data_IF_348857666937
#
_entry.id   IF_348857666937
#
_cell.length_a   1.000
_cell.length_b   1.000
_cell.length_c   1.000
_cell.angle_alpha   90.00
_cell.angle_beta   90.00
_cell.angle_gamma   90.00
#
_symmetry.space_group_name_H-M   'P 1'
#
loop_
_entity.id
_entity.type
_entity.pdbx_description
1 polymer ?
#
# COMPACT_ATOMS: atom_id res chain seq x y z
N UNK A 1 -24.02 -23.86 35.02
CA UNK A 1 -23.45 -23.99 33.85
C UNK A 1 -23.24 -22.54 33.24
N UNK A 2 -22.14 -22.39 32.97
CA UNK A 2 -21.04 -21.28 32.44
C UNK A 2 -21.19 -21.51 30.97
N UNK A 3 -21.62 -21.02 29.92
CA UNK A 3 -21.49 -21.01 28.34
C UNK A 3 -20.09 -20.14 28.35
N UNK A 4 -19.24 -21.14 27.78
CA UNK A 4 -17.83 -20.92 27.40
C UNK A 4 -17.90 -20.32 25.99
N UNK A 5 -18.02 -19.15 26.20
CA UNK A 5 -17.85 -18.42 24.32
C UNK A 5 -16.72 -19.08 23.65
N UNK A 6 -17.17 -19.51 22.56
CA UNK A 6 -16.27 -20.28 21.78
C UNK A 6 -15.74 -18.92 20.90
N UNK A 7 -15.16 -18.52 20.56
CA UNK A 7 -14.38 -17.77 19.99
C UNK A 7 -14.19 -17.94 18.44
N UNK A 8 -14.26 -17.40 17.76
CA UNK A 8 -14.83 -17.95 16.12
C UNK A 8 -13.30 -17.89 15.21
N UNK A 9 -12.41 -17.78 15.78
CA UNK A 9 -11.09 -18.25 15.06
C UNK A 9 -10.84 -19.44 15.02
N UNK A 10 -11.41 -20.43 14.31
CA UNK A 10 -10.76 -22.02 13.97
C UNK A 10 -10.10 -22.06 13.27
N UNK A 11 -8.95 -20.89 12.98
CA UNK A 11 -8.11 -21.20 11.73
C UNK A 11 -6.77 -20.32 12.01
N UNK A 12 -5.53 -20.97 11.94
CA UNK A 12 -4.25 -20.80 12.13
C UNK A 12 -4.66 -19.16 11.35
N UNK A 13 -4.12 -17.71 11.75
CA UNK A 13 -3.99 -16.49 11.15
C UNK A 13 -2.86 -16.40 11.78
N UNK A 14 -2.00 -15.76 11.03
CA UNK A 14 -1.19 -14.90 11.51
C UNK A 14 -0.48 -14.06 10.24
N UNK A 15 0.55 -12.95 10.93
CA UNK A 15 0.60 -12.07 10.11
C UNK A 15 2.63 -11.94 10.34
N UNK A 16 3.21 -11.77 9.59
CA UNK A 16 4.45 -11.99 8.95
C UNK A 16 5.45 -10.96 8.12
N UNK A 17 6.54 -10.93 7.57
CA UNK A 17 7.41 -10.26 6.87
C UNK A 17 6.41 -11.19 5.60
N UNK A 18 6.45 -10.25 4.57
CA UNK A 18 6.49 -10.68 3.03
C UNK A 18 7.48 -11.08 2.50
N UNK A 19 7.63 -12.69 2.24
CA UNK A 19 8.89 -12.79 1.53
C UNK A 19 8.83 -12.97 -0.20
N UNK A 20 9.83 -12.85 -0.31
CA UNK A 20 10.10 -12.66 -2.14
C UNK A 20 9.45 -13.96 -3.08
N UNK A 21 9.40 -14.65 -2.46
CA UNK A 21 8.58 -16.61 -3.13
C UNK A 21 7.14 -15.67 -3.20
N UNK A 22 6.91 -15.28 -2.25
CA UNK A 22 5.27 -14.78 -2.34
C UNK A 22 4.68 -14.01 -3.27
N UNK A 23 5.79 -12.69 -3.67
CA UNK A 23 5.47 -11.51 -4.58
C UNK A 23 4.51 -11.76 -5.63
N UNK A 24 4.53 -13.19 -6.56
CA UNK A 24 3.64 -13.39 -7.27
C UNK A 24 1.95 -13.85 -6.76
N UNK A 25 2.38 -14.61 -5.50
CA UNK A 25 1.07 -14.83 -5.04
C UNK A 25 0.41 -13.82 -4.76
N UNK A 26 1.13 -12.57 -3.82
CA UNK A 26 0.51 -11.14 -3.56
C UNK A 26 -0.05 -10.52 -4.83
N UNK A 27 0.50 -10.59 -5.87
CA UNK A 27 -0.02 -9.75 -6.73
C UNK A 27 -1.15 -10.44 -7.78
N UNK A 28 -1.36 -11.82 -7.22
CA UNK A 28 -2.51 -12.54 -7.63
C UNK A 28 -4.07 -11.86 -7.11
N UNK A 29 -3.48 -11.92 -5.72
CA UNK A 29 -4.55 -11.86 -4.79
C UNK A 29 -4.54 -10.21 -5.50
N UNK A 30 -3.96 -9.53 -4.85
CA UNK A 30 -4.23 -8.34 -5.29
C UNK A 30 -5.50 -8.30 -6.21
N UNK A 31 -4.87 -8.33 -7.83
CA UNK A 31 -5.77 -8.49 -9.06
C UNK A 31 -7.11 -9.03 -8.32
N UNK A 32 -7.15 -9.92 -7.94
CA UNK A 32 -8.22 -10.96 -7.55
C UNK A 32 -9.34 -9.90 -6.69
N UNK A 33 -8.21 -9.74 -5.97
CA UNK A 33 -9.46 -9.37 -4.79
C UNK A 33 -9.80 -7.61 -5.01
N UNK A 34 -9.41 -6.85 -5.86
CA UNK A 34 -9.92 -5.56 -6.28
C UNK A 34 -10.68 -5.57 -7.24
N UNK A 35 -10.52 -6.60 -8.21
CA UNK A 35 -11.20 -6.70 -9.58
C UNK A 35 -12.48 -7.80 -8.92
N UNK A 36 -12.81 -8.47 -7.99
CA UNK A 36 -13.57 -8.85 -7.54
C UNK A 36 -14.47 -7.48 -6.92
N UNK A 37 -14.29 -6.95 -5.82
CA UNK A 37 -14.48 -6.02 -5.55
C UNK A 37 -15.19 -4.46 -6.34
N UNK A 38 -14.62 -4.64 -7.37
CA UNK A 38 -15.02 -3.73 -8.29
C UNK A 38 -16.04 -3.97 -9.23
N UNK A 39 -15.96 -5.50 -9.03
CA UNK A 39 -17.12 -5.98 -10.16
C UNK A 39 -16.90 -6.26 -11.45
N UNK A 40 -15.47 -6.55 -11.84
CA UNK A 40 -14.72 -6.55 -12.83
C UNK A 40 -15.01 -8.05 -13.64
N UNK A 41 -16.34 -8.14 -14.92
CA UNK A 41 -16.20 -9.33 -15.68
C UNK A 41 -15.02 -10.81 -15.54
N UNK A 42 -13.70 -9.99 -15.69
CA UNK A 42 -12.39 -10.86 -14.97
C UNK A 42 -11.54 -9.94 -13.95
N UNK A 43 -11.89 -10.80 -12.92
CA UNK A 43 -11.47 -10.21 -11.75
C UNK A 43 -9.83 -9.99 -11.54
N UNK A 44 -9.21 -11.18 -12.84
CA UNK A 44 -7.65 -11.17 -12.56
C UNK A 44 -7.05 -10.43 -13.73
N UNK A 45 -7.93 -9.50 -14.38
CA UNK A 45 -7.18 -8.24 -15.12
C UNK A 45 -7.77 -7.43 -14.49
N UNK A 46 -7.80 -6.67 -13.62
CA UNK A 46 -7.67 -5.61 -12.64
C UNK A 46 -6.07 -4.88 -12.75
N UNK A 47 -6.61 -3.60 -12.69
CA UNK A 47 -4.83 -2.83 -13.24
C UNK A 47 -4.13 -3.22 -14.40
N UNK A 48 -4.45 -4.00 -15.22
CA UNK A 48 -4.15 -3.98 -16.61
C UNK A 48 -2.57 -4.52 -16.22
N UNK A 49 -1.40 -3.99 -16.96
CA UNK A 49 -0.12 -4.30 -17.31
C UNK A 49 0.42 -3.71 -16.07
N UNK A 50 -0.11 -2.37 -15.00
CA UNK A 50 0.94 -2.09 -13.87
C UNK A 50 1.19 -2.99 -12.84
N UNK A 51 2.29 -2.94 -12.07
CA UNK A 51 2.71 -3.49 -11.14
C UNK A 51 2.85 -2.60 -9.73
N UNK A 52 1.90 -3.14 -8.64
CA UNK A 52 1.64 -2.78 -7.63
C UNK A 52 2.83 -2.98 -6.19
N UNK A 53 2.55 -4.94 -6.15
CA UNK A 53 3.27 -5.34 -5.28
C UNK A 53 4.94 -5.26 -5.29
N UNK A 54 5.04 -5.82 -6.77
CA UNK A 54 6.90 -5.81 -6.30
C UNK A 54 7.75 -4.41 -6.54
N UNK A 55 7.41 -3.94 -6.79
CA UNK A 55 8.23 -2.25 -6.95
C UNK A 55 7.91 -1.64 -4.83
N UNK A 56 6.51 -2.19 -4.53
CA UNK A 56 6.55 -1.81 -2.57
C UNK A 56 7.26 -2.32 -2.43
N UNK A 57 7.68 -3.70 -2.46
CA UNK A 57 8.55 -4.92 -1.99
C UNK A 57 9.91 -4.20 -1.93
N UNK A 58 10.02 -4.52 -3.32
CA UNK A 58 11.78 -3.99 -3.47
C UNK A 58 11.72 -2.51 -3.31
N UNK A 59 11.08 -1.51 -2.97
CA UNK A 59 11.93 -0.17 -2.12
C UNK A 59 11.95 -0.69 -0.99
N UNK A 60 11.09 -1.27 -0.15
CA UNK A 60 11.76 -1.61 1.44
C UNK A 60 10.82 -2.78 2.01
N UNK A 61 11.17 -3.82 1.69
CA UNK A 61 11.05 -5.34 2.01
C UNK A 61 10.47 -5.72 3.70
N UNK A 62 11.28 -4.63 4.25
CA UNK A 62 11.10 -4.55 5.85
C UNK A 62 9.58 -4.59 6.56
N UNK A 63 9.08 -3.57 4.84
CA UNK A 63 7.60 -3.05 5.17
C UNK A 63 6.52 -3.09 4.44
N UNK A 64 6.88 -4.72 4.17
CA UNK A 64 6.04 -6.07 3.26
C UNK A 64 5.32 -6.45 3.98
N UNK A 65 4.34 -6.90 4.73
CA UNK A 65 3.73 -7.76 5.26
C UNK A 65 2.71 -8.97 4.66
N UNK A 66 2.97 -9.81 5.18
CA UNK A 66 1.83 -11.00 4.45
C UNK A 66 0.66 -11.42 5.90
N UNK A 67 -0.32 -12.18 5.37
CA UNK A 67 -1.31 -12.84 6.06
C UNK A 67 -1.26 -14.30 5.74
N UNK A 68 -1.08 -15.32 6.61
CA UNK A 68 -1.84 -16.22 5.93
C UNK A 68 -2.52 -16.79 7.14
N UNK A 69 -3.25 -17.64 6.22
CA UNK A 69 -4.84 -18.20 6.90
C UNK A 69 -4.46 -19.34 6.74
N UNK A 70 -5.16 -20.64 7.58
CA UNK A 70 -5.34 -22.22 7.60
C UNK A 70 -4.30 -22.97 6.48
N UNK A 71 -2.73 -22.17 6.56
CA UNK A 71 -1.60 -22.64 6.72
C UNK A 71 -0.96 -21.64 5.18
N UNK A 72 -1.95 -21.40 4.44
CA UNK A 72 -1.51 -20.77 3.22
C UNK A 72 -1.88 -18.70 3.15
N UNK A 73 -0.59 -19.00 2.29
CA UNK A 73 -0.29 -17.45 1.72
C UNK A 73 -2.35 -16.55 1.56
N UNK A 74 -2.30 -15.55 2.58
CA UNK A 74 -4.58 -15.00 2.50
C UNK A 74 -4.41 -13.72 1.88
N UNK A 75 -3.38 -12.69 2.06
CA UNK A 75 -2.80 -11.44 1.89
C UNK A 75 -1.79 -10.49 2.31
N UNK A 76 -1.48 -9.75 1.81
CA UNK A 76 -0.40 -8.65 1.84
C UNK A 76 -1.36 -7.08 2.13
N UNK A 77 -0.03 -6.77 2.99
CA UNK A 77 -0.13 -4.95 2.75
C UNK A 77 1.25 -4.18 2.83
N UNK A 78 1.32 -2.86 2.17
CA UNK A 78 2.50 -2.78 2.65
C UNK A 78 2.71 -0.86 2.55
N UNK A 79 3.49 -1.01 3.81
CA UNK A 79 3.77 0.56 4.37
C UNK A 79 5.02 1.33 3.28
N UNK A 80 4.56 2.54 3.49
CA UNK A 80 5.37 3.37 3.11
C UNK A 80 5.50 4.78 3.64
N UNK A 81 6.96 5.47 3.36
CA UNK A 81 7.04 6.50 4.36
C UNK A 81 7.33 7.49 3.30
N UNK A 82 7.05 8.94 3.25
CA UNK A 82 6.97 9.85 2.80
C UNK A 82 7.65 10.95 3.77
N UNK A 83 9.02 10.79 4.54
CA UNK A 83 9.21 11.68 5.47
C UNK A 83 8.43 11.24 6.96
N UNK A 84 7.58 12.52 7.28
CA UNK A 84 7.18 12.65 8.54
C UNK A 84 5.61 11.97 8.06
N UNK A 85 4.93 11.67 6.82
CA UNK A 85 3.91 10.79 6.38
C UNK A 85 3.94 9.58 6.03
N UNK A 86 2.89 8.69 6.57
CA UNK A 86 2.88 7.60 6.26
C UNK A 86 1.37 7.31 5.60
N UNK A 87 1.77 6.17 4.51
CA UNK A 87 0.75 5.23 3.45
C UNK A 87 0.69 3.87 3.65
N UNK A 88 -0.18 3.89 3.50
CA UNK A 88 0.06 1.80 3.16
C UNK A 88 -1.05 1.54 2.09
N UNK A 89 -0.94 0.42 1.30
CA UNK A 89 -1.26 0.10 0.55
C UNK A 89 -0.81 -0.62 -0.76
N UNK A 90 -0.69 -1.82 -1.74
CA UNK A 90 -2.23 -2.60 -1.60
C UNK A 90 -2.53 -2.72 -0.39
N UNK A 91 -3.54 -2.87 0.24
CA UNK A 91 -3.74 -3.83 1.36
C UNK A 91 -5.12 -4.66 0.75
N UNK A 92 -5.06 -6.07 0.40
CA UNK A 92 -5.56 -7.03 -0.08
C UNK A 92 -5.13 -8.37 0.79
N UNK A 93 -6.83 -9.01 0.80
CA UNK A 93 -7.10 -10.67 1.57
C UNK A 93 -7.35 -10.87 0.29
N UNK A 94 -7.67 -11.96 0.26
CA UNK A 94 -8.15 -13.52 -0.76
C UNK A 94 -9.76 -13.27 -0.81
N UNK A 95 -10.60 -12.78 -1.61
CA UNK A 95 -11.90 -12.93 -1.36
C UNK A 95 -12.63 -14.01 -0.47
N UNK A 96 -12.19 -15.60 -0.86
CA UNK A 96 -12.39 -16.71 -0.27
C UNK A 96 -12.07 -16.37 1.58
N UNK A 97 -11.32 -15.38 1.51
CA UNK A 97 -11.13 -15.03 3.58
C UNK A 97 -11.53 -13.84 3.78
N UNK A 98 -12.25 -13.05 2.90
CA UNK A 98 -12.56 -12.03 3.71
C UNK A 98 -13.60 -11.79 4.64
N UNK A 99 -13.65 -11.12 5.25
CA UNK A 99 -14.79 -10.78 7.24
C UNK A 99 -14.14 -11.67 7.53
N UNK A 100 -13.11 -12.48 7.90
CA UNK A 100 -12.60 -13.25 8.52
C UNK A 100 -11.13 -12.37 9.81
N UNK A 101 -11.52 -10.83 9.32
CA UNK A 101 -10.01 -10.00 10.44
C UNK A 101 -9.05 -9.81 9.41
N UNK A 102 -8.92 -10.92 8.91
CA UNK A 102 -7.31 -10.52 8.13
C UNK A 102 -6.80 -9.16 7.71
N UNK A 103 -8.10 -8.58 7.28
CA UNK A 103 -7.38 -6.90 7.00
C UNK A 103 -7.28 -6.37 8.17
N UNK A 104 -7.93 -6.20 8.97
CA UNK A 104 -7.48 -5.51 9.97
C UNK A 104 -6.38 -6.21 10.79
N UNK A 105 -5.66 -7.07 10.77
CA UNK A 105 -4.57 -7.53 11.66
C UNK A 105 -3.51 -7.36 10.43
N UNK A 106 -3.58 -7.03 8.95
CA UNK A 106 -2.67 -6.09 8.59
C UNK A 106 -2.96 -4.92 8.60
N UNK A 107 -3.10 -4.27 8.70
CA UNK A 107 -3.85 -2.61 9.09
C UNK A 107 -2.85 -2.71 10.45
N UNK A 108 -3.08 -3.29 11.63
CA UNK A 108 -1.96 -3.11 13.08
C UNK A 108 -0.76 -3.39 12.81
N UNK A 109 -0.18 -4.40 11.59
CA UNK A 109 1.70 -4.17 11.25
C UNK A 109 1.44 -2.96 11.07
N UNK A 110 0.91 -2.31 9.84
CA UNK A 110 1.10 -1.46 9.22
C UNK A 110 1.27 -0.08 10.07
N UNK A 111 0.22 0.00 11.27
CA UNK A 111 0.18 1.10 12.04
C UNK A 111 1.29 0.86 13.38
N UNK A 112 1.40 -0.23 13.39
CA UNK A 112 2.93 -0.54 14.49
C UNK A 112 4.21 -0.07 13.94
N UNK A 113 4.08 0.03 11.88
CA UNK A 113 5.73 0.14 11.39
C UNK A 113 5.49 1.84 11.62
N UNK A 114 4.13 2.05 11.72
CA UNK A 114 4.43 4.01 11.06
C UNK A 114 4.47 4.82 12.82
N UNK A 115 4.34 3.48 13.49
CA UNK A 115 4.62 4.03 15.14
C UNK A 115 6.23 4.12 14.84
N UNK A 116 6.95 2.82 14.69
CA UNK A 116 8.08 2.59 14.76
C UNK A 116 8.92 3.63 14.03
N UNK A 117 8.70 4.24 12.86
CA UNK A 117 8.68 5.29 12.01
C UNK A 117 8.69 6.72 12.28
N UNK A 118 8.29 6.73 13.54
CA UNK A 118 7.64 8.18 13.98
C UNK A 118 6.85 9.11 13.48
N UNK A 119 5.48 8.51 12.14
CA UNK A 119 5.26 9.32 11.34
C UNK A 119 4.35 10.37 12.26
N UNK A 120 4.12 11.77 11.39
CA UNK A 120 3.25 12.57 12.27
C UNK A 120 2.13 12.65 11.46
N UNK A 121 2.01 11.79 10.60
CA UNK A 121 0.16 11.92 9.91
C UNK A 121 0.15 10.56 8.97
N UNK A 122 -0.54 9.86 9.11
CA UNK A 122 -0.84 8.75 8.27
C UNK A 122 -2.33 8.91 7.68
N UNK A 123 -1.90 8.49 6.18
CA UNK A 123 -2.91 8.44 5.32
C UNK A 123 -3.29 7.84 4.33
N UNK A 124 -4.81 7.33 3.95
CA UNK A 124 -5.01 6.82 3.01
C UNK A 124 -6.33 7.07 1.78
N UNK A 125 -6.83 6.46 0.71
CA UNK A 125 -7.63 7.14 0.08
C UNK A 125 -8.55 5.41 -0.20
N UNK A 126 -9.71 5.21 -0.15
CA UNK A 126 -10.69 4.55 -0.02
C UNK A 126 -11.59 4.62 -0.76
N UNK A 127 -12.52 3.58 -0.91
CA UNK A 127 -13.77 3.79 -1.62
C UNK A 127 -14.42 4.83 -0.76
N UNK A 128 -15.41 5.26 -1.15
CA UNK A 128 -16.35 6.38 -0.57
C UNK A 128 -17.89 5.96 -0.68
N UNK A 129 -18.46 4.73 -1.54
CA UNK A 129 -19.46 4.09 -0.91
C UNK A 129 -19.20 2.83 -0.36
N UNK A 130 -18.04 2.63 0.34
CA UNK A 130 -17.67 1.11 0.84
C UNK A 130 -17.51 1.44 3.01
N UNK A 131 -19.25 1.11 2.93
CA UNK A 131 -19.06 1.29 4.71
C UNK A 131 -18.53 0.11 5.32
N UNK A 132 -17.75 -0.99 4.45
CA UNK A 132 -17.17 -2.09 5.40
C UNK A 132 -15.66 -1.33 5.35
N UNK A 133 -14.79 -0.57 4.21
CA UNK A 133 -14.02 -0.18 4.04
C UNK A 133 -13.62 1.05 5.56
N UNK A 134 -14.93 1.58 5.08
CA UNK A 134 -14.76 3.21 6.13
C UNK A 134 -14.71 2.39 7.53
N UNK A 135 -15.05 0.93 7.65
CA UNK A 135 -16.04 0.47 8.81
C UNK A 135 -14.15 0.08 9.53
N UNK A 136 -13.55 -0.25 8.82
CA UNK A 136 -12.43 -1.00 9.01
C UNK A 136 -10.86 0.11 9.84
N UNK A 137 -11.25 1.05 8.84
CA UNK A 137 -9.56 2.14 9.01
C UNK A 137 -10.28 3.42 9.67
N UNK A 138 -11.53 3.37 10.74
CA UNK A 138 -12.06 4.35 11.75
C UNK A 138 -11.94 3.68 12.96
N UNK A 139 -11.45 2.11 12.56
CA UNK A 139 -11.33 1.40 14.48
C UNK A 139 -9.40 1.57 14.53
N UNK A 140 -8.59 1.87 13.59
CA UNK A 140 -7.30 2.52 13.78
C UNK A 140 -7.43 4.03 13.72
N UNK A 141 -8.48 5.00 13.62
CA UNK A 141 -8.30 6.65 13.89
C UNK A 141 -8.48 7.07 12.91
N UNK A 142 -8.61 6.57 11.89
CA UNK A 142 -8.52 7.24 10.08
C UNK A 142 -9.87 8.14 10.29
N UNK A 143 -10.25 8.73 10.13
CA UNK A 143 -11.47 9.53 9.47
C UNK A 143 -11.38 10.34 8.12
N UNK A 144 -12.39 10.37 7.06
CA UNK A 144 -12.82 10.94 6.48
C UNK A 144 -12.60 12.57 6.23
N UNK A 145 -12.26 12.61 5.47
CA UNK A 145 -11.98 14.09 4.75
C UNK A 145 -12.70 15.15 4.08
N UNK A 146 -12.03 14.40 2.53
CA UNK A 146 -12.95 14.78 1.32
C UNK A 146 -12.73 14.05 0.40
N UNK A 147 -13.98 13.91 -1.01
CA UNK A 147 -14.10 13.11 -2.04
C UNK A 147 -12.35 13.25 -3.04
N UNK A 148 -11.93 12.31 -3.42
CA UNK A 148 -10.77 12.38 -4.38
C UNK A 148 -10.86 11.69 -5.73
N UNK A 149 -11.43 12.71 -6.58
CA UNK A 149 -11.87 12.19 -7.94
C UNK A 149 -10.97 11.60 -8.50
N UNK A 150 -10.82 10.14 -9.40
CA UNK A 150 -9.51 9.05 -9.57
C UNK A 150 -10.33 9.34 -11.11
N UNK A 151 -9.18 10.81 -11.72
CA UNK A 151 -9.81 10.70 -13.17
C UNK A 151 -8.35 9.93 -14.10
N UNK A 152 -8.89 9.79 -15.44
CA UNK A 152 -7.95 9.70 -16.61
C UNK A 152 -8.26 10.20 -17.87
N UNK A 153 -7.07 9.98 -18.78
CA UNK A 153 -7.18 10.56 -20.04
C UNK A 153 -6.47 10.08 -20.62
N UNK A 154 -6.95 9.90 -22.19
CA UNK A 154 -5.21 9.60 -23.03
C UNK A 154 -4.54 10.85 -22.81
N UNK A 155 -3.05 10.29 -22.72
CA UNK A 155 -1.86 10.73 -22.83
C UNK A 155 -1.72 11.52 -24.63
N UNK A 156 -1.44 12.31 -24.57
CA UNK A 156 -1.07 13.10 -26.06
C UNK A 156 0.11 12.75 -26.09
N UNK A 157 0.36 12.60 -27.26
CA UNK A 157 1.60 12.39 -28.15
C UNK A 157 2.48 13.79 -28.12
N UNK A 158 3.50 13.69 -27.38
CA UNK A 158 4.59 15.05 -27.50
C UNK A 158 5.53 15.04 -26.83
N UNK A 159 6.45 15.06 -26.45
CA UNK A 159 7.79 15.34 -26.21
C UNK A 159 7.64 16.79 -25.30
N UNK A 160 7.32 17.54 -23.82
CA UNK A 160 7.57 18.47 -23.16
C UNK A 160 9.36 18.11 -23.19
N UNK A 161 10.25 19.17 -23.07
CA UNK A 161 11.46 18.95 -22.65
C UNK A 161 11.52 18.47 -21.34
N UNK A 162 12.49 17.75 -20.94
CA UNK A 162 12.70 17.09 -19.94
C UNK A 162 13.68 16.42 -19.63
N UNK A 163 14.14 16.61 -17.95
CA UNK A 163 15.29 15.75 -17.76
C UNK A 163 14.88 14.58 -17.22
N UNK A 164 15.39 13.63 -17.64
CA UNK A 164 15.76 12.22 -16.64
C UNK A 164 16.03 12.26 -15.27
N UNK A 165 15.79 12.11 -14.74
CA UNK A 165 16.65 11.95 -12.58
C UNK A 165 17.13 10.55 -13.28
N UNK A 166 16.86 10.04 -14.24
CA UNK A 166 18.17 8.87 -13.91
C UNK A 166 19.43 8.97 -15.01
N UNK A 167 18.96 9.89 -15.73
CA UNK A 167 20.16 10.38 -16.52
C UNK A 167 21.13 11.51 -15.86
N UNK A 168 20.91 12.10 -14.74
CA UNK A 168 21.81 12.58 -13.82
C UNK A 168 23.29 12.17 -13.44
N UNK A 169 24.07 12.82 -13.17
CA UNK A 169 25.31 12.36 -12.48
C UNK A 169 24.69 12.81 -10.96
N UNK A 170 26.15 12.06 -10.30
CA UNK A 170 25.83 12.04 -8.84
C UNK A 170 25.96 13.14 -7.95
N UNK A 171 25.90 14.32 -8.89
CA UNK A 171 26.10 15.69 -7.87
C UNK A 171 24.74 16.05 -8.14
N UNK A 172 24.55 15.75 -9.39
CA UNK A 172 22.71 16.67 -10.46
C UNK A 172 21.77 15.94 -9.21
N UNK A 173 22.19 14.64 -9.03
CA UNK A 173 20.81 13.91 -8.29
C UNK A 173 20.68 14.70 -6.83
N UNK A 174 22.14 14.31 -6.24
CA UNK A 174 22.02 15.10 -4.82
C UNK A 174 21.30 16.54 -4.41
N UNK A 175 21.87 17.38 -5.71
CA UNK A 175 21.23 18.21 -5.98
C UNK A 175 19.75 18.71 -5.92
N UNK A 176 19.19 17.56 -6.86
CA UNK A 176 17.84 17.51 -6.96
C UNK A 176 17.21 16.72 -5.86
N UNK A 177 17.68 16.04 -5.30
CA UNK A 177 17.29 15.16 -4.05
C UNK A 177 16.84 16.22 -2.87
N UNK A 178 17.73 17.14 -2.64
CA UNK A 178 17.75 18.15 -1.84
C UNK A 178 16.52 19.16 -2.17
N UNK A 179 16.68 20.03 -3.64
CA UNK A 179 15.54 21.06 -4.19
C UNK A 179 13.97 19.63 -4.55
N UNK A 180 13.65 18.71 -4.13
CA UNK A 180 12.28 17.76 -4.40
C UNK A 180 12.15 17.73 -2.91
N UNK A 181 12.95 17.35 -2.06
CA UNK A 181 12.70 17.42 -0.53
C UNK A 181 12.39 18.95 -0.20
N UNK A 182 12.98 19.82 -0.28
CA UNK A 182 12.40 21.24 0.05
C UNK A 182 11.34 21.65 -0.65
N UNK A 183 11.09 21.67 -1.73
CA UNK A 183 9.48 21.48 -2.48
C UNK A 183 8.49 20.54 -1.43
N UNK A 184 8.70 19.87 -1.58
CA UNK A 184 7.77 18.91 -0.27
C UNK A 184 7.73 19.49 1.10
N UNK A 185 8.62 18.87 1.67
CA UNK A 185 8.53 20.20 2.90
C UNK A 185 7.65 21.47 3.08
N UNK A 186 7.70 22.33 2.00
CA UNK A 186 6.80 23.38 1.75
C UNK A 186 5.44 23.23 1.90
N UNK A 187 4.79 21.81 1.45
CA UNK A 187 4.06 21.76 0.95
C UNK A 187 3.26 21.20 2.57
N UNK A 188 3.80 20.18 2.93
CA UNK A 188 3.87 19.70 4.53
C UNK A 188 5.00 19.49 5.00
N UNK A 189 4.95 19.76 6.33
CA UNK A 189 5.98 19.99 7.11
C UNK A 189 6.51 18.64 7.24
N UNK A 190 8.10 18.83 7.02
CA UNK A 190 8.84 17.10 7.05
C UNK A 190 8.06 15.94 6.22
N UNK A 191 7.20 16.45 5.19
CA UNK A 191 7.19 15.29 3.62
C UNK A 191 8.31 15.96 2.85
N UNK A 192 8.92 14.47 2.55
CA UNK A 192 9.94 13.93 1.72
C UNK A 192 9.54 12.51 0.87
N UNK A 193 10.14 13.02 -0.28
CA UNK A 193 9.82 11.76 -1.00
C UNK A 193 11.42 11.24 -1.84
N UNK A 194 12.00 11.72 -1.24
CA UNK A 194 13.13 11.39 -2.01
C UNK A 194 13.57 9.85 -1.97
N UNK A 195 13.17 9.08 -0.69
CA UNK A 195 13.18 7.57 -1.30
C UNK A 195 12.25 6.53 -2.00
N UNK A 196 11.25 8.00 -2.64
CA UNK A 196 10.46 6.99 -3.36
C UNK A 196 11.34 7.37 -5.19
N UNK A 197 11.68 8.96 -5.23
CA UNK A 197 12.73 8.79 -6.17
C UNK A 197 13.68 7.96 -6.52
N UNK A 198 14.10 7.63 -5.40
CA UNK A 198 15.44 6.73 -5.28
C UNK A 198 15.19 4.86 -5.36
N UNK A 199 13.92 5.17 -5.30
CA UNK A 199 13.51 3.48 -5.47
C UNK A 199 13.62 3.24 -6.50
N UNK A 200 12.52 4.20 -7.41
CA UNK A 200 12.13 4.07 -8.95
C UNK A 200 13.47 3.84 -9.59
N UNK A 201 14.90 4.51 -9.09
CA UNK A 201 16.09 5.01 -9.72
C UNK A 201 16.32 3.39 -9.60
N UNK A 202 16.38 2.66 -8.17
CA UNK A 202 16.90 1.50 -7.97
C UNK A 202 16.46 0.23 -8.80
N UNK A 203 14.97 0.41 -9.49
CA UNK A 203 14.16 -0.65 -10.18
C UNK A 203 14.37 -0.45 -11.73
N UNK A 204 14.81 0.77 -12.20
CA UNK A 204 15.05 0.99 -13.53
C UNK A 204 13.61 1.32 -14.79
#
# INVERSE_FOLDING_TARGET
MSVRSVDPLSGDVAIGPLEKEHLDAADQVMRVAFGTFLGLPDPTRFAGDASYVRPRWEADPTSAFAATADGAFAGSNFTTRWGSVGFFGPLTVRPDHWDRGLGARLVEAAMARFEDWGVRHAGLYTFADSAKHQGLYRRFGFRPRFLTAILAKPAAAGAADFIRYSTLDDADRSAFLDEARAVSDAIYEGLDLAEEIEAVRRLG
#
